data_IF_753834127583
#
_entry.id   IF_753834127583
#
_cell.length_a   1.000
_cell.length_b   1.000
_cell.length_c   1.000
_cell.angle_alpha   90.00
_cell.angle_beta   90.00
_cell.angle_gamma   90.00
#
_symmetry.space_group_name_H-M   'P 1'
#
loop_
_entity.id
_entity.type
_entity.pdbx_description
1 polymer ?
#
# COMPACT_ATOMS: atom_id res chain seq x y z
N UNK A 1 -6.35 67.58 20.69
CA UNK A 1 -7.35 66.62 20.00
C UNK A 1 -6.40 65.27 19.77
N UNK A 2 -6.45 64.09 21.47
CA UNK A 2 -6.16 63.25 21.66
C UNK A 2 -6.96 62.13 20.80
N UNK A 3 -6.20 61.03 19.65
CA UNK A 3 -6.96 60.29 19.24
C UNK A 3 -6.72 58.59 19.85
N UNK A 4 -7.60 58.50 20.79
CA UNK A 4 -7.64 56.76 21.69
C UNK A 4 -7.22 56.16 20.76
N UNK A 5 -5.87 55.34 21.13
CA UNK A 5 -5.77 53.65 20.42
C UNK A 5 -6.44 52.78 21.12
N UNK A 6 -7.73 51.82 20.20
CA UNK A 6 -8.00 51.00 21.00
C UNK A 6 -7.46 49.44 20.84
N UNK A 7 -7.33 49.60 22.41
CA UNK A 7 -6.44 48.07 22.73
C UNK A 7 -7.54 46.74 22.52
N UNK A 8 -7.05 46.17 21.43
CA UNK A 8 -8.08 45.00 20.93
C UNK A 8 -7.19 44.04 21.79
N UNK A 9 -8.22 43.69 22.73
CA UNK A 9 -7.98 42.38 23.67
C UNK A 9 -7.79 41.38 22.84
N UNK A 10 -7.05 40.32 22.91
CA UNK A 10 -7.07 38.94 22.84
C UNK A 10 -7.52 38.20 23.84
N UNK A 11 -8.52 38.16 23.27
CA UNK A 11 -8.96 36.64 24.52
C UNK A 11 -9.06 35.71 24.48
N UNK A 12 -7.75 35.13 25.76
CA UNK A 12 -7.85 33.54 25.36
C UNK A 12 -8.73 32.32 25.20
N UNK A 13 -8.65 32.09 24.15
CA UNK A 13 -9.52 30.88 23.78
C UNK A 13 -9.55 29.59 24.84
N UNK A 14 -10.74 29.43 25.30
CA UNK A 14 -10.86 28.84 26.62
C UNK A 14 -10.99 27.16 25.55
N UNK A 15 -10.40 26.66 26.14
CA UNK A 15 -10.68 25.10 25.95
C UNK A 15 -11.37 24.13 26.88
N UNK A 16 -12.88 24.01 26.53
CA UNK A 16 -13.81 23.44 27.34
C UNK A 16 -13.10 21.35 27.45
N UNK A 17 -12.34 21.63 28.32
CA UNK A 17 -12.52 20.21 29.26
C UNK A 17 -13.61 19.25 29.10
N UNK A 18 -13.87 18.74 27.52
CA UNK A 18 -15.06 17.87 27.70
C UNK A 18 -14.90 16.56 28.70
N UNK A 19 -15.99 16.39 29.90
CA UNK A 19 -16.31 15.06 30.94
C UNK A 19 -16.58 14.41 29.69
N UNK A 20 -15.47 13.35 29.46
CA UNK A 20 -15.49 12.11 29.34
C UNK A 20 -16.23 11.39 30.19
N UNK A 21 -17.87 11.22 30.11
CA UNK A 21 -19.20 10.46 31.04
C UNK A 21 -17.71 9.00 30.26
N UNK A 22 -17.33 8.09 31.69
CA UNK A 22 -16.69 6.44 31.31
C UNK A 22 -18.26 5.58 30.74
N UNK A 23 -18.47 5.51 29.76
CA UNK A 23 -19.00 4.32 29.37
C UNK A 23 -18.21 3.51 29.72
N UNK A 24 -18.23 2.39 30.98
CA UNK A 24 -17.62 1.41 31.19
C UNK A 24 -18.11 0.36 29.79
N UNK A 25 -18.05 0.16 29.10
CA UNK A 25 -17.73 -1.05 28.37
C UNK A 25 -16.06 -1.83 28.70
N UNK A 26 -16.23 -2.46 29.25
CA UNK A 26 -15.41 -3.21 29.39
C UNK A 26 -15.24 -4.24 27.79
N UNK A 27 -13.51 -4.39 27.23
CA UNK A 27 -13.76 -4.92 26.72
C UNK A 27 -14.27 -6.74 26.58
N UNK A 28 -14.87 -7.36 25.97
CA UNK A 28 -15.49 -8.87 26.28
C UNK A 28 -13.80 -9.48 26.38
N UNK A 29 -13.58 -10.34 27.29
CA UNK A 29 -12.72 -11.27 26.94
C UNK A 29 -12.60 -11.68 25.65
N UNK A 30 -12.02 -11.09 24.51
CA UNK A 30 -12.11 -11.59 23.40
C UNK A 30 -10.52 -13.09 23.38
N UNK A 31 -11.15 -13.78 22.85
CA UNK A 31 -10.22 -15.08 22.66
C UNK A 31 -9.06 -14.35 21.84
N UNK A 32 -7.73 -13.80 22.64
CA UNK A 32 -6.58 -13.78 21.74
C UNK A 32 -5.91 -14.78 20.92
N UNK A 33 -6.81 -15.19 19.97
CA UNK A 33 -6.56 -16.14 18.81
C UNK A 33 -5.36 -15.60 18.45
N UNK A 34 -4.19 -15.85 18.54
CA UNK A 34 -2.58 -15.39 18.75
C UNK A 34 -2.47 -16.52 17.31
N UNK A 35 -3.17 -15.83 16.67
CA UNK A 35 -2.53 -16.33 14.60
C UNK A 35 -0.89 -16.31 14.66
N UNK A 36 -0.52 -17.63 15.21
CA UNK A 36 0.86 -17.86 14.80
C UNK A 36 0.78 -18.04 13.08
N UNK A 37 1.19 -17.02 12.34
CA UNK A 37 1.06 -16.76 11.11
C UNK A 37 2.03 -17.61 11.06
N UNK A 38 2.87 -18.86 10.86
CA UNK A 38 4.14 -18.89 10.55
C UNK A 38 4.02 -18.40 9.06
N UNK A 39 4.55 -17.07 9.39
CA UNK A 39 4.45 -16.24 8.01
C UNK A 39 5.84 -16.72 6.85
N UNK A 40 5.67 -17.31 6.31
CA UNK A 40 6.98 -17.82 5.34
C UNK A 40 6.46 -16.45 4.11
N UNK A 41 7.43 -15.36 3.87
CA UNK A 41 7.20 -14.53 3.26
C UNK A 41 8.60 -14.35 2.30
N UNK A 42 8.25 -13.81 1.28
CA UNK A 42 9.74 -13.73 -0.31
C UNK A 42 9.59 -12.47 -0.44
N UNK A 43 10.43 -11.83 -0.56
CA UNK A 43 10.82 -10.26 -1.59
C UNK A 43 11.08 -10.36 -2.71
N UNK A 44 10.12 -10.39 -3.74
CA UNK A 44 10.37 -10.44 -5.07
C UNK A 44 10.34 -9.31 -6.17
N UNK A 45 11.15 -9.62 -6.81
CA UNK A 45 11.23 -8.51 -8.15
C UNK A 45 10.69 -8.25 -8.62
N UNK A 46 9.50 -8.00 -9.11
CA UNK A 46 8.51 -7.70 -10.06
C UNK A 46 8.75 -6.66 -11.10
N UNK A 47 8.28 -6.67 -12.30
CA UNK A 47 8.73 -5.43 -13.27
C UNK A 47 9.48 -4.11 -12.49
N UNK A 48 10.42 -4.58 -12.27
CA UNK A 48 11.72 -3.74 -11.41
C UNK A 48 11.47 -3.33 -10.27
N UNK A 49 9.91 -3.68 -9.30
CA UNK A 49 9.70 -3.35 -8.46
C UNK A 49 10.15 -4.35 -7.44
N UNK A 50 10.07 -3.71 -5.94
CA UNK A 50 10.04 -5.36 -5.40
C UNK A 50 8.73 -5.08 -4.23
N UNK A 51 8.49 -6.44 -4.09
CA UNK A 51 6.88 -6.53 -3.15
C UNK A 51 7.41 -7.87 -2.34
N UNK A 52 6.78 -7.78 -1.06
CA UNK A 52 6.61 -8.70 -0.24
C UNK A 52 5.61 -9.26 -0.88
N UNK A 53 5.99 -10.82 -0.62
CA UNK A 53 5.36 -12.01 -1.07
C UNK A 53 4.67 -12.65 0.02
N UNK A 54 3.92 -12.69 0.44
CA UNK A 54 3.12 -13.64 1.62
C UNK A 54 1.41 -14.43 1.00
N UNK A 55 2.00 -15.75 1.15
CA UNK A 55 0.83 -17.01 0.85
C UNK A 55 -0.84 -16.47 1.11
N UNK A 56 -1.53 -16.24 0.09
CA UNK A 56 -2.95 -16.33 0.07
C UNK A 56 -2.76 -14.66 -0.12
N UNK A 57 -2.16 -13.59 0.01
CA UNK A 57 -2.22 -12.17 -0.22
C UNK A 57 -2.66 -11.90 -1.65
N UNK A 58 -3.16 -10.65 -1.92
CA UNK A 58 -3.45 -10.10 -2.84
C UNK A 58 -2.01 -9.10 -3.25
N UNK A 59 -1.89 -9.15 -4.38
CA UNK A 59 -0.56 -8.38 -4.60
C UNK A 59 -0.76 -7.28 -6.12
N UNK A 60 -1.15 -6.21 -6.50
CA UNK A 60 -1.24 -4.95 -7.06
C UNK A 60 0.40 -4.58 -7.76
N UNK A 61 0.39 -4.98 -8.79
CA UNK A 61 1.90 -5.02 -9.62
C UNK A 61 1.63 -4.21 -10.61
N UNK A 62 2.85 -3.29 -11.33
CA UNK A 62 2.43 -2.69 -13.10
C UNK A 62 1.96 -3.95 -13.60
N UNK A 63 0.83 -3.33 -14.37
CA UNK A 63 0.64 -3.93 -15.51
C UNK A 63 1.30 -4.93 -16.38
N UNK A 64 1.23 -6.24 -16.32
CA UNK A 64 1.93 -7.47 -17.22
C UNK A 64 1.09 -8.03 -18.42
N UNK A 65 1.27 -7.36 -19.57
CA UNK A 65 1.13 -7.36 -21.54
C UNK A 65 1.32 -9.28 -21.14
N UNK A 66 -0.24 -9.48 -21.43
CA UNK A 66 -0.76 -10.83 -21.87
C UNK A 66 -0.92 -11.54 -20.86
N UNK A 67 -0.63 -10.97 -19.96
CA UNK A 67 -1.83 -11.32 -18.56
C UNK A 67 -3.58 -12.23 -18.92
N UNK A 68 -3.95 -13.35 -19.05
CA UNK A 68 -5.09 -13.82 -18.66
C UNK A 68 -5.59 -13.95 -17.17
N UNK A 69 -7.04 -13.56 -16.83
CA UNK A 69 -7.55 -14.15 -15.91
C UNK A 69 -7.27 -15.70 -15.71
N UNK A 70 -7.20 -16.04 -14.22
CA UNK A 70 -7.11 -17.62 -14.04
C UNK A 70 -5.45 -18.18 -14.52
N UNK A 71 -4.90 -17.43 -15.16
CA UNK A 71 -3.79 -17.53 -15.68
C UNK A 71 -2.94 -17.87 -14.49
N UNK A 72 -1.71 -19.15 -14.43
CA UNK A 72 -0.38 -18.59 -13.56
C UNK A 72 0.82 -18.48 -14.25
N UNK A 73 1.51 -17.08 -13.09
CA UNK A 73 3.07 -16.76 -13.56
C UNK A 73 3.51 -16.69 -12.03
N UNK A 74 5.05 -17.80 -12.95
CA UNK A 74 5.99 -17.75 -12.20
C UNK A 74 6.94 -16.44 -12.29
N UNK A 75 7.51 -16.16 -10.71
CA UNK A 75 8.46 -15.14 -10.99
C UNK A 75 9.89 -15.91 -10.18
N UNK A 76 11.15 -16.03 -10.48
CA UNK A 76 12.27 -16.47 -10.72
C UNK A 76 12.98 -15.99 -9.73
N UNK A 77 12.94 -14.11 -9.86
CA UNK A 77 13.93 -13.26 -8.99
C UNK A 77 13.57 -13.22 -7.50
N UNK A 78 14.03 -13.88 -6.76
CA UNK A 78 13.69 -13.85 -5.39
C UNK A 78 14.63 -13.24 -4.92
N UNK A 79 14.71 -12.21 -4.23
CA UNK A 79 15.85 -11.11 -3.33
C UNK A 79 16.07 -12.31 -2.04
N UNK A 80 15.45 -12.00 -0.97
CA UNK A 80 14.64 -12.83 -0.07
C UNK A 80 14.16 -13.94 0.30
N UNK A 81 13.92 -14.95 1.04
CA UNK A 81 13.29 -15.90 1.93
C UNK A 81 13.47 -15.98 3.20
N UNK A 82 12.28 -15.78 3.99
CA UNK A 82 12.04 -15.95 5.43
C UNK A 82 11.40 -17.29 5.72
N UNK A 83 11.92 -18.24 6.21
CA UNK A 83 10.89 -19.44 6.86
C UNK A 83 10.79 -19.38 8.46
N UNK A 84 9.83 -18.97 8.87
CA UNK A 84 9.78 -18.64 10.48
C UNK A 84 10.90 -18.21 11.10
N UNK A 85 11.49 -17.19 10.30
CA UNK A 85 13.52 -16.72 11.35
C UNK A 85 14.16 -17.46 11.14
N UNK A 86 14.50 -18.29 10.12
CA UNK A 86 15.35 -18.60 9.24
C UNK A 86 15.60 -17.64 7.24
N UNK A 87 16.12 -17.06 8.02
CA UNK A 87 16.39 -15.90 6.97
C UNK A 87 17.64 -16.00 5.73
N UNK A 88 17.09 -16.68 4.53
CA UNK A 88 17.96 -16.76 3.51
C UNK A 88 18.05 -15.44 2.48
N UNK A 89 19.45 -14.97 2.40
CA UNK A 89 19.24 -13.38 1.15
C UNK A 89 20.27 -14.22 0.11
N UNK A 90 19.67 -13.44 -0.84
CA UNK A 90 20.16 -13.96 -2.58
C UNK A 90 21.44 -13.42 -2.54
N UNK A 91 22.70 -13.34 -3.33
CA UNK A 91 23.73 -12.58 -3.73
C UNK A 91 23.66 -12.43 -5.02
N UNK A 92 22.67 -11.75 -6.17
CA UNK A 92 21.65 -10.64 -5.70
C UNK A 92 20.28 -11.43 -5.50
N UNK A 93 20.27 -12.71 -5.89
CA UNK A 93 18.71 -13.76 -5.92
C UNK A 93 19.33 -15.36 -5.34
N UNK A 94 18.38 -15.91 -4.96
CA UNK A 94 17.90 -16.43 -4.43
C UNK A 94 17.91 -17.91 -4.76
N UNK A 95 18.80 -18.81 -4.98
CA UNK A 95 18.73 -20.11 -6.15
C UNK A 95 17.86 -21.11 -5.95
N UNK A 96 17.03 -21.25 -6.80
CA UNK A 96 16.17 -22.49 -7.16
C UNK A 96 14.81 -21.85 -6.23
N UNK A 97 14.38 -20.75 -6.04
CA UNK A 97 13.53 -20.30 -5.11
C UNK A 97 12.49 -19.27 -6.69
N UNK A 98 11.41 -19.68 -6.40
CA UNK A 98 10.21 -18.70 -7.32
C UNK A 98 8.89 -18.68 -6.58
N UNK A 99 8.70 -17.88 -6.59
CA UNK A 99 6.93 -17.12 -6.00
C UNK A 99 6.13 -17.79 -7.52
N UNK A 100 4.87 -18.58 -6.68
CA UNK A 100 3.63 -18.94 -8.21
C UNK A 100 2.60 -17.79 -7.74
N UNK A 101 2.36 -17.41 -8.47
CA UNK A 101 1.09 -16.27 -8.33
C UNK A 101 0.11 -16.85 -9.44
N UNK A 102 -1.44 -16.79 -9.02
CA UNK A 102 -2.53 -16.47 -10.49
C UNK A 102 -3.01 -15.18 -10.23
N UNK A 103 -3.41 -14.50 -11.77
CA UNK A 103 -3.67 -13.20 -12.28
C UNK A 103 -5.48 -13.81 -11.88
N UNK A 104 -5.80 -12.69 -10.58
CA UNK A 104 -7.24 -12.55 -10.63
C UNK A 104 -7.86 -11.58 -11.60
N UNK A 105 -7.13 -10.40 -11.72
CA UNK A 105 -7.29 -9.54 -13.17
C UNK A 105 -5.97 -8.88 -13.55
N UNK A 106 -6.27 -9.14 -15.03
CA UNK A 106 -4.81 -8.42 -15.85
C UNK A 106 -5.26 -7.01 -15.72
N UNK A 107 -6.12 -6.23 -15.83
CA UNK A 107 -6.49 -4.62 -15.94
C UNK A 107 -7.19 -4.36 -14.84
N UNK A 108 -6.48 -3.78 -13.67
CA UNK A 108 -6.88 -2.53 -13.11
C UNK A 108 -6.46 -1.20 -12.77
N UNK A 109 -7.57 -0.19 -12.92
CA UNK A 109 -7.13 0.78 -12.74
C UNK A 109 -7.15 1.61 -12.01
N UNK A 110 -5.83 2.31 -11.68
CA UNK A 110 -5.76 2.78 -10.63
C UNK A 110 -6.75 3.96 -10.17
N UNK A 111 -6.39 5.49 -9.37
CA UNK A 111 -7.15 6.07 -8.98
C UNK A 111 -6.60 7.52 -10.11
N UNK A 112 -7.71 8.50 -10.50
CA UNK A 112 -7.53 8.93 -11.85
C UNK A 112 -7.05 10.75 -10.84
N UNK A 113 -5.61 10.34 -11.55
CA UNK A 113 -4.99 11.73 -11.34
C UNK A 113 -5.29 12.60 -12.06
N UNK A 114 -5.74 13.91 -11.79
CA UNK A 114 -5.73 14.81 -12.77
C UNK A 114 -4.68 16.10 -13.05
N UNK A 115 -4.17 15.97 -14.15
CA UNK A 115 -2.86 16.73 -14.58
C UNK A 115 -3.19 17.58 -14.88
N UNK A 116 -3.54 19.48 -14.10
CA UNK A 116 -3.29 20.31 -14.78
C UNK A 116 -2.60 21.65 -15.32
N UNK A 117 -2.45 21.95 -16.39
CA UNK A 117 -1.49 22.59 -17.10
C UNK A 117 -1.67 24.37 -16.82
N UNK A 118 -1.07 25.32 -16.73
CA UNK A 118 -1.29 26.43 -16.99
C UNK A 118 -0.56 27.80 -17.37
N UNK A 119 -0.18 28.40 -18.37
CA UNK A 119 0.70 29.07 -18.48
C UNK A 119 -0.10 30.61 -18.27
N UNK A 120 0.56 31.44 -17.37
CA UNK A 120 -0.14 33.08 -16.66
C UNK A 120 -0.15 33.82 -18.08
N UNK A 121 -1.19 34.52 -18.37
CA UNK A 121 -1.31 35.53 -19.61
C UNK A 121 -1.36 35.02 -21.07
N UNK A 122 -0.86 33.87 -20.61
CA UNK A 122 -1.20 33.32 -22.29
C UNK A 122 -2.04 31.86 -22.76
N UNK A 123 -3.29 32.56 -22.27
CA UNK A 123 -4.41 30.94 -22.75
C UNK A 123 -4.43 30.23 -22.78
N UNK A 124 -2.98 29.58 -22.13
CA UNK A 124 -3.37 28.27 -22.31
C UNK A 124 -3.30 27.53 -21.05
N UNK A 125 -4.35 26.28 -21.39
CA UNK A 125 -5.27 25.62 -19.96
C UNK A 125 -5.51 24.20 -20.64
N UNK A 126 -4.70 23.49 -20.20
CA UNK A 126 -4.76 21.84 -20.51
C UNK A 126 -4.54 21.26 -19.11
N UNK A 127 -6.18 20.32 -19.08
CA UNK A 127 -6.36 19.36 -18.21
C UNK A 127 -6.35 18.06 -18.69
N UNK A 128 -5.89 17.17 -18.14
CA UNK A 128 -5.18 15.27 -18.74
C UNK A 128 -5.90 14.62 -17.47
N UNK A 129 -6.46 13.45 -17.92
CA UNK A 129 -6.70 13.09 -16.53
C UNK A 129 -5.52 11.43 -16.73
N UNK A 130 -5.17 11.13 -15.63
CA UNK A 130 -4.16 9.90 -15.86
C UNK A 130 -4.51 8.90 -14.99
N UNK A 131 -4.75 7.60 -15.28
CA UNK A 131 -5.13 6.46 -14.59
C UNK A 131 -3.61 5.46 -14.65
N UNK A 132 -2.95 5.20 -13.59
CA UNK A 132 -2.34 3.65 -13.96
C UNK A 132 -3.14 2.32 -14.11
N UNK A 133 -2.70 1.44 -14.69
CA UNK A 133 -2.73 0.07 -14.80
C UNK A 133 -2.36 -0.46 -14.28
N UNK A 134 -2.33 -1.48 -13.23
CA UNK A 134 -2.02 -2.70 -12.53
C UNK A 134 -2.76 -4.02 -12.75
N UNK A 135 -1.95 -5.09 -12.31
CA UNK A 135 -2.47 -6.31 -12.41
C UNK A 135 -2.72 -6.81 -11.53
N UNK A 136 -3.61 -7.53 -11.00
CA UNK A 136 -3.82 -8.24 -9.31
C UNK A 136 -3.74 -9.65 -9.54
N UNK A 137 -3.02 -9.74 -8.67
CA UNK A 137 -2.28 -11.20 -8.59
C UNK A 137 -2.43 -11.64 -7.24
N UNK A 138 -2.54 -13.25 -7.31
CA UNK A 138 -2.48 -13.81 -6.07
C UNK A 138 -1.73 -14.78 -5.41
N UNK A 139 -0.80 -14.70 -4.78
CA UNK A 139 0.45 -15.56 -4.58
C UNK A 139 -0.10 -16.79 -3.52
N UNK A 140 0.10 -18.13 -4.71
CA UNK A 140 -0.56 -19.43 -4.38
C UNK A 140 0.88 -19.66 -3.41
N UNK A 141 1.80 -20.26 -3.91
CA UNK A 141 2.67 -20.98 -3.34
C UNK A 141 4.17 -19.86 -3.42
N UNK A 142 5.01 -20.40 -2.24
CA UNK A 142 5.94 -19.67 -2.53
C UNK A 142 7.14 -20.82 -2.38
N UNK A 143 8.29 -21.40 -3.05
CA UNK A 143 8.97 -22.10 -3.41
C UNK A 143 10.50 -21.69 -2.83
N UNK A 144 11.20 -22.49 -2.29
CA UNK A 144 12.49 -22.03 -1.61
C UNK A 144 13.36 -23.11 -1.71
#
# INVERSE_FOLDING_TARGET
>A
MLVAKKDVLLQPFRVRRGQTRGCGCSPPPGKTVLHIHSSMYAIVEINGQQFKAEEGKKLFVNHICGAENGQTVEFEKVLLIDNNGEVKVGAPTVDGAKVVCEVLSPLVKGDKVLVFHKKRRKGYRKLNGYRHQFTELTIKNVIA
#
